data_IF_650565201637
#
_entry.id   IF_650565201637
#
_cell.length_a   1.000
_cell.length_b   1.000
_cell.length_c   1.000
_cell.angle_alpha   90.00
_cell.angle_beta   90.00
_cell.angle_gamma   90.00
#
_symmetry.space_group_name_H-M   'P 1'
#
loop_
_entity.id
_entity.type
_entity.pdbx_description
1 polymer ?
#
# COMPACT_ATOMS: atom_id res chain seq x y z
N UNK A 1 -22.98 10.40 34.45
CA UNK A 1 -21.90 11.36 35.28
C UNK A 1 -20.66 10.67 35.65
N UNK A 2 -19.44 10.18 35.10
CA UNK A 2 -17.96 10.01 35.84
C UNK A 2 -17.10 10.52 34.87
N UNK A 3 -16.17 11.44 35.06
CA UNK A 3 -15.58 11.94 34.19
C UNK A 3 -13.90 11.54 34.69
N UNK A 4 -13.36 10.73 34.10
CA UNK A 4 -11.78 10.90 34.64
C UNK A 4 -10.67 11.58 33.62
N UNK A 5 -10.28 12.62 34.32
CA UNK A 5 -9.80 12.95 33.78
C UNK A 5 -8.02 12.49 33.83
N UNK A 6 -6.90 12.49 32.76
CA UNK A 6 -5.61 12.01 32.57
C UNK A 6 -5.08 13.22 32.53
N UNK A 7 -4.25 13.84 33.26
CA UNK A 7 -3.15 14.65 33.52
C UNK A 7 -1.75 14.00 32.78
N UNK A 8 -1.29 14.34 31.77
CA UNK A 8 0.09 14.26 31.01
C UNK A 8 0.86 15.61 31.88
N UNK A 9 1.56 15.18 32.48
CA UNK A 9 2.75 16.34 33.12
C UNK A 9 4.00 16.14 31.93
N UNK A 10 4.15 17.27 31.10
CA UNK A 10 5.63 16.59 30.20
C UNK A 10 6.33 17.88 30.76
N UNK A 11 7.45 17.46 31.29
CA UNK A 11 9.04 17.91 31.82
C UNK A 11 9.13 19.07 30.83
N UNK A 12 9.24 20.42 31.08
CA UNK A 12 9.73 21.83 30.07
C UNK A 12 10.19 22.63 31.18
N UNK A 13 11.79 22.66 30.84
CA UNK A 13 12.83 23.73 31.02
C UNK A 13 13.87 23.39 30.57
N UNK A 14 14.51 23.32 29.54
CA UNK A 14 15.32 24.76 29.25
C UNK A 14 16.23 25.08 29.86
N UNK A 15 17.55 25.56 29.04
CA UNK A 15 18.68 26.51 29.32
C UNK A 15 19.88 26.19 29.51
N UNK A 16 20.71 26.20 29.38
CA UNK A 16 22.53 26.70 29.12
C UNK A 16 22.99 26.92 30.29
N UNK A 17 24.39 26.76 30.08
CA UNK A 17 25.38 27.85 29.91
C UNK A 17 26.74 27.44 29.44
N UNK A 18 26.99 28.07 28.57
CA UNK A 18 28.80 28.72 27.58
C UNK A 18 29.61 28.97 29.24
N UNK A 19 30.68 28.37 28.96
CA UNK A 19 31.98 28.48 29.66
C UNK A 19 33.14 28.11 28.96
N UNK A 20 33.57 29.09 28.22
CA UNK A 20 34.93 29.15 27.52
C UNK A 20 35.90 29.13 28.15
N UNK A 21 37.60 28.38 27.96
CA UNK A 21 38.38 28.86 28.35
C UNK A 21 39.35 28.33 27.75
N UNK A 22 40.29 29.61 27.21
CA UNK A 22 41.42 29.56 26.02
C UNK A 22 42.53 29.11 26.32
N UNK A 23 43.05 28.47 25.57
CA UNK A 23 44.72 28.03 25.57
C UNK A 23 45.46 28.58 24.67
N UNK A 24 46.13 29.67 24.23
CA UNK A 24 47.02 30.24 23.45
C UNK A 24 48.24 28.93 23.14
N UNK A 25 48.66 28.27 21.85
CA UNK A 25 49.82 28.48 21.33
C UNK A 25 50.61 28.37 20.45
N UNK A 26 51.12 29.75 19.88
CA UNK A 26 52.20 30.27 19.33
C UNK A 26 52.77 29.19 18.43
N UNK A 27 53.46 28.24 17.00
CA UNK A 27 53.74 28.13 16.55
C UNK A 27 54.40 29.18 15.35
N UNK A 28 55.04 29.28 14.75
CA UNK A 28 56.11 30.07 14.14
C UNK A 28 56.34 29.61 12.65
N UNK A 29 55.45 30.30 11.49
CA UNK A 29 55.68 29.70 10.07
C UNK A 29 57.30 29.45 9.68
N UNK A 30 57.42 28.25 9.66
CA UNK A 30 58.16 28.16 8.70
C UNK A 30 57.86 28.16 6.94
N UNK A 31 58.22 29.09 6.06
CA UNK A 31 57.78 29.34 4.63
C UNK A 31 58.78 28.69 4.04
N UNK A 32 58.59 27.78 3.70
CA UNK A 32 59.28 26.81 2.31
C UNK A 32 58.95 27.15 0.69
N UNK A 33 59.65 27.52 0.15
CA UNK A 33 59.09 27.58 -1.47
C UNK A 33 59.50 26.51 -1.48
N UNK A 34 57.74 25.61 -2.39
CA UNK A 34 57.98 24.53 -3.16
C UNK A 34 57.30 24.87 -4.59
N UNK A 35 57.77 25.50 -5.58
CA UNK A 35 57.78 25.17 -6.85
C UNK A 35 57.47 24.10 -7.35
N UNK A 36 56.02 23.59 -7.20
CA UNK A 36 55.58 22.45 -7.55
C UNK A 36 54.26 22.67 -7.85
N UNK A 37 54.46 23.17 -9.15
CA UNK A 37 53.12 23.00 -10.01
C UNK A 37 52.35 21.51 -9.93
N UNK A 38 51.14 21.58 -8.79
CA UNK A 38 50.32 20.67 -8.83
C UNK A 38 50.03 20.80 -10.19
N UNK A 39 50.58 19.71 -11.29
CA UNK A 39 49.52 19.61 -12.24
C UNK A 39 48.33 18.43 -11.73
N UNK A 40 47.18 19.42 -11.74
CA UNK A 40 45.75 18.97 -11.81
C UNK A 40 46.06 18.30 -13.60
N UNK A 41 45.97 16.89 -13.77
CA UNK A 41 46.44 16.62 -14.93
C UNK A 41 44.48 16.40 -15.59
N UNK A 42 44.21 17.12 -16.75
CA UNK A 42 42.87 17.24 -16.75
C UNK A 42 42.10 15.76 -16.57
N UNK A 43 41.24 15.02 -15.99
CA UNK A 43 40.74 14.47 -16.29
C UNK A 43 39.56 14.51 -17.51
N UNK A 44 39.99 14.08 -18.29
CA UNK A 44 39.29 14.24 -19.38
C UNK A 44 37.87 14.61 -19.13
N UNK A 45 37.12 14.92 -20.05
CA UNK A 45 35.33 14.99 -19.96
C UNK A 45 34.67 13.55 -20.43
N UNK A 46 34.57 12.68 -19.57
CA UNK A 46 33.75 11.69 -18.94
C UNK A 46 32.94 12.06 -19.76
N UNK A 47 32.07 11.72 -21.30
CA UNK A 47 31.14 11.85 -21.72
C UNK A 47 29.99 11.16 -20.78
N UNK A 48 29.03 11.23 -20.31
CA UNK A 48 27.72 10.89 -18.74
C UNK A 48 27.26 9.29 -19.90
N UNK A 49 28.17 8.87 -20.32
CA UNK A 49 26.58 7.83 -21.47
C UNK A 49 25.71 8.56 -21.98
N UNK A 50 24.95 8.03 -22.82
CA UNK A 50 23.85 8.69 -23.29
C UNK A 50 22.78 7.97 -21.78
N UNK A 51 21.44 8.68 -21.38
CA UNK A 51 20.73 8.56 -20.33
C UNK A 51 20.31 7.03 -20.07
N UNK A 52 20.63 6.61 -18.67
CA UNK A 52 20.07 5.33 -18.79
C UNK A 52 18.70 4.51 -19.03
N UNK A 53 18.70 4.32 -20.06
CA UNK A 53 17.73 3.29 -20.70
C UNK A 53 17.40 2.41 -20.11
N UNK A 54 16.23 3.22 -19.29
CA UNK A 54 15.37 1.85 -17.95
C UNK A 54 14.77 0.67 -19.55
N UNK A 55 15.78 -0.43 -18.68
CA UNK A 55 14.81 -1.60 -19.86
C UNK A 55 14.60 -2.45 -18.31
N UNK A 56 13.61 -1.99 -17.72
CA UNK A 56 13.25 -2.77 -16.16
C UNK A 56 12.24 -3.36 -16.92
N UNK A 57 11.85 -4.53 -16.78
CA UNK A 57 10.45 -5.40 -17.34
C UNK A 57 9.44 -4.98 -16.36
N UNK A 58 8.53 -4.40 -16.53
CA UNK A 58 7.17 -3.78 -14.90
C UNK A 58 6.93 -5.60 -14.65
N UNK A 59 7.15 -5.71 -13.39
CA UNK A 59 6.40 -6.86 -12.71
C UNK A 59 5.02 -6.61 -12.85
N UNK A 60 4.14 -7.84 -13.76
CA UNK A 60 2.45 -7.94 -13.82
C UNK A 60 2.02 -8.26 -12.78
N UNK A 61 0.75 -8.23 -13.14
CA UNK A 61 -0.50 -8.31 -11.76
C UNK A 61 -1.55 -8.91 -12.73
N UNK A 62 -2.18 -9.88 -12.35
CA UNK A 62 -3.34 -10.68 -12.44
C UNK A 62 -4.58 -10.07 -11.83
N UNK A 63 -5.35 -9.28 -12.13
CA UNK A 63 -6.72 -8.81 -11.59
C UNK A 63 -7.57 -9.72 -12.36
N UNK A 64 -9.34 -9.88 -11.56
CA UNK A 64 -10.07 -10.25 -12.25
C UNK A 64 -11.18 -8.78 -12.43
N UNK A 65 -11.83 -8.85 -13.77
CA UNK A 65 -12.65 -8.04 -13.93
C UNK A 65 -13.79 -8.29 -14.50
N UNK A 66 -15.44 -7.80 -14.51
CA UNK A 66 -15.88 -8.39 -14.92
C UNK A 66 -16.77 -7.97 -16.61
N UNK A 67 -17.05 -9.39 -17.35
CA UNK A 67 -17.11 -8.90 -18.75
C UNK A 67 -19.02 -9.99 -18.53
N UNK A 68 -19.53 -9.52 -19.52
CA UNK A 68 -20.47 -10.41 -19.47
C UNK A 68 -21.64 -10.78 -18.06
N UNK A 69 -21.18 -10.53 -16.86
CA UNK A 69 -21.85 -11.31 -15.69
C UNK A 69 -20.48 -12.24 -14.94
N UNK A 70 -19.17 -12.49 -16.40
CA UNK A 70 -18.30 -13.50 -15.59
C UNK A 70 -17.23 -12.60 -15.36
N UNK A 71 -16.34 -13.04 -14.49
CA UNK A 71 -14.89 -13.28 -13.94
C UNK A 71 -13.87 -13.23 -14.90
N UNK A 72 -13.18 -12.38 -15.59
CA UNK A 72 -12.12 -12.80 -16.82
C UNK A 72 -10.84 -12.02 -16.37
N UNK A 73 -9.88 -12.73 -16.23
CA UNK A 73 -8.49 -12.74 -15.95
C UNK A 73 -7.64 -11.30 -16.63
N UNK A 74 -7.33 -10.59 -16.20
CA UNK A 74 -6.78 -9.11 -16.63
C UNK A 74 -5.24 -8.76 -16.19
N UNK A 75 -4.18 -8.85 -17.06
CA UNK A 75 -2.87 -8.66 -16.68
C UNK A 75 -2.45 -7.11 -16.92
N UNK A 76 -2.19 -6.36 -15.90
CA UNK A 76 -1.77 -4.74 -15.53
C UNK A 76 -0.27 -4.72 -15.06
N UNK A 77 0.23 -4.22 -15.26
CA UNK A 77 1.38 -3.05 -15.15
C UNK A 77 1.20 -3.16 -13.54
N UNK A 78 1.96 -3.83 -12.64
CA UNK A 78 2.82 -4.05 -11.28
C UNK A 78 3.63 -3.50 -10.67
N UNK A 79 4.34 -3.31 -9.42
CA UNK A 79 5.00 -2.44 -9.08
C UNK A 79 5.33 -3.61 -8.07
N UNK A 80 7.17 -3.78 -8.49
CA UNK A 80 7.97 -4.57 -7.33
C UNK A 80 7.98 -4.37 -5.64
N UNK A 81 8.20 -5.37 -5.12
CA UNK A 81 8.18 -4.70 -3.50
C UNK A 81 6.52 -4.42 -3.13
N UNK A 82 5.06 -4.84 -3.97
CA UNK A 82 3.93 -4.44 -3.75
C UNK A 82 3.06 -5.59 -4.22
N UNK A 83 3.21 -6.90 -3.11
CA UNK A 83 2.74 -7.65 -3.38
C UNK A 83 1.58 -8.10 -3.10
N UNK A 84 0.82 -7.10 -2.81
CA UNK A 84 -0.82 -6.55 -2.70
C UNK A 84 -1.63 -5.74 -3.78
N UNK A 85 -0.50 -5.35 -4.72
CA UNK A 85 -0.96 -4.54 -5.23
C UNK A 85 -2.33 -4.76 -6.02
N UNK A 86 -2.23 -5.65 -6.72
CA UNK A 86 -3.65 -6.67 -7.62
C UNK A 86 -4.86 -5.91 -7.09
N UNK A 87 -4.44 -6.34 -5.87
CA UNK A 87 -5.66 -6.06 -4.63
C UNK A 87 -6.49 -4.43 -4.80
N UNK A 88 -5.25 -3.91 -4.16
CA UNK A 88 -5.41 -2.58 -4.37
C UNK A 88 -6.11 -1.57 -5.39
N UNK A 89 -5.40 -2.15 -6.67
CA UNK A 89 -5.68 -1.72 -7.86
C UNK A 89 -7.48 -2.23 -8.59
N UNK A 90 -8.30 -2.63 -7.50
CA UNK A 90 -9.63 -3.21 -7.64
C UNK A 90 -10.59 -1.55 -7.37
N UNK A 91 -10.09 -1.23 -6.89
CA UNK A 91 -10.45 0.47 -5.79
C UNK A 91 -10.58 1.62 -7.33
N UNK A 92 -9.17 1.18 -8.38
CA UNK A 92 -8.92 1.95 -9.60
C UNK A 92 -9.60 1.95 -10.84
N UNK A 93 -10.49 2.93 -11.15
CA UNK A 93 -11.01 2.35 -12.34
C UNK A 93 -10.50 1.77 -13.42
N UNK A 94 -11.25 1.08 -13.99
CA UNK A 94 -10.90 0.42 -15.57
C UNK A 94 -10.23 1.68 -16.84
N UNK A 95 -9.49 1.32 -16.85
CA UNK A 95 -8.92 1.80 -18.26
C UNK A 95 -10.00 2.09 -19.66
N UNK A 96 -9.77 3.11 -20.57
CA UNK A 96 -10.80 2.96 -21.58
C UNK A 96 -10.40 1.87 -22.21
N UNK A 97 -9.45 1.34 -22.11
CA UNK A 97 -9.48 0.22 -23.69
C UNK A 97 -10.19 -1.24 -22.68
N UNK A 98 -9.61 -1.51 -21.94
CA UNK A 98 -10.88 -2.49 -21.08
C UNK A 98 -12.07 -1.78 -20.68
N UNK A 99 -12.90 -0.95 -20.80
CA UNK A 99 -14.01 -0.02 -21.36
C UNK A 99 -14.50 -0.87 -22.62
N UNK A 100 -13.88 -0.27 -23.74
CA UNK A 100 -14.14 -0.51 -24.64
C UNK A 100 -14.17 -2.01 -25.19
N UNK A 101 -13.53 -2.81 -24.93
CA UNK A 101 -13.39 -4.29 -24.39
C UNK A 101 -14.41 -4.80 -23.61
N UNK A 102 -15.36 -4.21 -23.33
CA UNK A 102 -16.80 -4.46 -22.28
C UNK A 102 -16.36 -4.83 -20.74
N UNK A 103 -15.12 -4.93 -20.44
CA UNK A 103 -14.65 -4.98 -18.84
C UNK A 103 -14.82 -3.61 -17.47
N UNK A 104 -15.42 -3.96 -16.70
CA UNK A 104 -15.77 -3.07 -15.70
C UNK A 104 -15.47 -3.46 -14.26
N UNK A 105 -15.02 -2.90 -13.20
CA UNK A 105 -15.44 -3.69 -11.89
C UNK A 105 -16.31 -3.61 -11.15
N UNK A 106 -16.90 -4.61 -10.39
CA UNK A 106 -18.03 -4.92 -10.00
C UNK A 106 -17.67 -4.31 -8.42
N UNK A 107 -16.53 -3.96 -8.09
CA UNK A 107 -16.21 -3.26 -7.01
C UNK A 107 -16.95 -1.74 -6.64
N UNK A 108 -17.60 -1.29 -5.62
CA UNK A 108 -18.19 0.02 -5.43
C UNK A 108 -17.18 1.34 -5.56
N UNK A 109 -17.60 1.99 -6.38
CA UNK A 109 -16.74 3.44 -6.56
C UNK A 109 -16.74 4.06 -5.33
N UNK A 110 -15.92 4.85 -4.93
CA UNK A 110 -15.32 5.95 -4.12
C UNK A 110 -15.50 4.39 -2.59
N UNK A 111 -15.48 3.02 -2.58
CA UNK A 111 -14.92 2.38 -1.32
C UNK A 111 -13.28 1.97 -1.13
N UNK A 112 -12.72 2.35 -0.43
CA UNK A 112 -11.45 2.14 -0.03
C UNK A 112 -10.90 0.82 0.06
N UNK A 113 -10.39 0.23 -0.82
CA UNK A 113 -10.14 -1.44 -0.15
C UNK A 113 -8.69 -1.42 0.54
N UNK A 114 -8.39 -1.53 2.16
CA UNK A 114 -7.01 -1.46 2.51
C UNK A 114 -7.12 -3.08 2.61
N UNK A 115 -5.74 -3.83 2.33
CA UNK A 115 -4.96 -4.89 2.62
C UNK A 115 -4.00 -5.08 4.08
N UNK A 116 -4.36 -5.50 4.65
CA UNK A 116 -3.07 -6.31 5.81
C UNK A 116 -2.80 -7.99 5.79
N UNK A 117 -1.61 -8.13 5.91
CA UNK A 117 -1.59 -9.79 6.41
C UNK A 117 -2.67 -10.21 7.38
N UNK A 118 -2.94 -11.45 6.85
CA UNK A 118 -4.35 -11.91 8.05
C UNK A 118 -2.96 -12.98 9.36
N UNK A 119 -3.49 -13.14 10.16
CA UNK A 119 -3.48 -13.81 11.30
C UNK A 119 -2.72 -15.33 11.13
N UNK A 120 -2.91 -15.61 9.90
CA UNK A 120 -2.87 -17.20 9.65
C UNK A 120 -1.93 -17.24 8.24
N UNK A 121 -1.30 -17.80 8.03
CA UNK A 121 -0.40 -17.97 6.99
C UNK A 121 -0.97 -18.20 5.76
N UNK A 122 -0.82 -17.65 4.83
CA UNK A 122 -1.83 -17.42 3.64
C UNK A 122 -3.52 -16.81 3.60
N UNK A 123 -3.61 -16.37 4.79
CA UNK A 123 -4.89 -15.30 5.07
C UNK A 123 -4.28 -13.91 4.68
N UNK A 124 -5.19 -13.15 4.16
CA UNK A 124 -4.84 -11.71 4.07
C UNK A 124 -6.41 -11.17 4.75
N UNK A 125 -6.44 -9.96 5.33
CA UNK A 125 -7.21 -9.19 5.55
C UNK A 125 -7.89 -7.85 5.16
N UNK A 126 -8.94 -8.05 4.06
CA UNK A 126 -9.36 -7.02 3.50
C UNK A 126 -9.92 -6.15 4.34
N UNK A 127 -10.05 -4.73 4.70
CA UNK A 127 -11.05 -3.90 5.12
C UNK A 127 -11.74 -3.36 4.13
N UNK A 128 -12.91 -3.23 4.51
CA UNK A 128 -14.45 -2.73 3.77
C UNK A 128 -14.95 -2.27 4.94
N UNK A 129 -14.75 -0.61 4.18
CA UNK A 129 -15.78 1.08 5.11
C UNK A 129 -17.28 0.34 4.98
N UNK A 130 -18.08 0.55 6.25
CA UNK A 130 -19.47 0.24 5.73
C UNK A 130 -20.20 1.48 6.41
N UNK A 131 -21.11 1.82 5.77
CA UNK A 131 -21.81 3.03 5.67
C UNK A 131 -22.61 3.52 7.32
N UNK A 132 -22.98 1.87 7.39
CA UNK A 132 -23.75 2.37 9.14
C UNK A 132 -23.65 1.29 9.95
N UNK A 133 -22.94 1.66 11.33
CA UNK A 133 -22.48 0.40 12.15
C UNK A 133 -23.16 0.22 13.02
N UNK A 134 -25.10 -0.20 12.80
CA UNK A 134 -26.20 -0.20 13.41
C UNK A 134 -27.05 -1.72 12.48
N UNK A 135 -26.04 -2.64 12.63
CA UNK A 135 -27.04 -3.80 13.05
C UNK A 135 -27.56 -3.32 14.41
N UNK A 136 -28.81 -3.14 14.53
CA UNK A 136 -29.27 -2.23 15.65
C UNK A 136 -29.39 -3.46 16.93
N UNK A 137 -28.40 -4.73 17.04
CA UNK A 137 -28.75 -5.79 17.68
C UNK A 137 -27.65 -6.66 17.85
N UNK A 138 -26.11 -5.94 17.42
CA UNK A 138 -25.60 -6.62 17.59
C UNK A 138 -25.27 -7.85 16.77
N UNK A 139 -26.04 -8.26 15.79
CA UNK A 139 -26.16 -9.04 15.09
C UNK A 139 -24.99 -8.95 13.51
N UNK A 140 -24.60 -10.21 13.38
CA UNK A 140 -23.34 -10.51 12.03
C UNK A 140 -23.92 -9.47 10.91
N UNK A 141 -23.37 -8.40 10.69
CA UNK A 141 -23.79 -8.34 9.28
C UNK A 141 -24.03 -9.18 8.23
N UNK A 142 -24.80 -8.92 7.61
CA UNK A 142 -25.67 -10.00 6.64
C UNK A 142 -24.27 -9.89 4.78
N UNK A 143 -24.29 -10.78 3.95
CA UNK A 143 -23.71 -10.00 3.01
C UNK A 143 -24.20 -8.36 1.83
N UNK A 144 -25.58 -8.50 2.76
CA UNK A 144 -26.24 -7.21 2.42
C UNK A 144 -25.81 -5.88 3.26
N UNK A 145 -25.45 -6.38 4.29
CA UNK A 145 -24.98 -5.25 5.09
C UNK A 145 -23.55 -4.46 5.02
N UNK A 146 -23.09 -4.92 3.81
CA UNK A 146 -21.38 -4.74 3.63
C UNK A 146 -21.86 -3.67 2.22
N UNK A 147 -23.10 -4.07 1.82
CA UNK A 147 -23.40 -3.34 0.30
C UNK A 147 -22.51 -4.07 -1.01
N UNK A 148 -21.97 -5.33 -0.80
CA UNK A 148 -21.12 -5.44 -2.07
C UNK A 148 -21.96 -6.38 -2.89
N UNK A 149 -21.95 -6.36 -4.06
CA UNK A 149 -22.91 -7.52 -4.85
C UNK A 149 -21.61 -8.75 -4.87
N UNK A 150 -22.54 -10.15 -4.95
CA UNK A 150 -22.25 -11.16 -5.29
C UNK A 150 -20.04 -11.29 -5.92
N UNK A 151 -20.60 -10.32 -7.06
CA UNK A 151 -19.94 -10.87 -7.99
C UNK A 151 -18.13 -9.99 -7.92
N UNK A 152 -18.99 -8.71 -6.64
CA UNK A 152 -17.82 -8.04 -6.34
C UNK A 152 -16.37 -8.56 -5.15
N UNK A 153 -17.43 -9.22 -5.01
CA UNK A 153 -17.38 -10.18 -3.43
C UNK A 153 -16.45 -11.78 -4.19
N UNK A 154 -16.48 -11.93 -5.18
CA UNK A 154 -15.71 -13.00 -6.12
C UNK A 154 -14.62 -12.22 -7.10
N UNK A 155 -14.85 -11.09 -7.54
CA UNK A 155 -13.74 -10.15 -7.98
C UNK A 155 -12.40 -9.95 -7.13
N UNK A 156 -12.83 -9.73 -5.69
CA UNK A 156 -11.99 -9.62 -5.14
C UNK A 156 -10.95 -10.75 -4.74
N UNK A 157 -12.06 -11.98 -4.16
CA UNK A 157 -11.37 -13.33 -3.94
C UNK A 157 -10.55 -13.26 -4.64
N UNK A 158 -11.19 -13.94 -6.46
CA UNK A 158 -10.03 -14.06 -7.22
C UNK A 158 -9.21 -13.61 -7.83
N UNK A 159 -9.38 -12.31 -7.82
CA UNK A 159 -7.82 -11.16 -7.68
C UNK A 159 -6.89 -11.29 -6.40
N UNK A 160 -7.39 -11.47 -5.23
CA UNK A 160 -6.81 -11.62 -4.33
C UNK A 160 -5.35 -13.25 -4.53
N UNK A 161 -6.45 -14.09 -4.57
CA UNK A 161 -5.89 -15.60 -4.91
C UNK A 161 -4.43 -15.55 -5.44
N UNK A 162 -4.86 -14.55 -6.73
CA UNK A 162 -3.56 -14.64 -7.75
C UNK A 162 -2.17 -14.33 -6.84
N UNK A 163 -2.21 -13.56 -5.90
CA UNK A 163 -1.16 -13.51 -5.12
C UNK A 163 -0.32 -14.51 -4.85
N UNK A 164 0.59 -14.83 -4.96
CA UNK A 164 1.60 -16.21 -4.19
C UNK A 164 1.51 -15.98 -2.52
N UNK A 165 1.04 -17.06 -2.49
CA UNK A 165 1.23 -17.61 -1.12
C UNK A 165 -0.53 -17.66 -0.39
N UNK A 166 -1.05 -16.38 -1.27
CA UNK A 166 -2.54 -15.94 -0.26
C UNK A 166 -3.41 -17.17 -0.74
N UNK A 167 -4.17 -17.87 0.40
CA UNK A 167 -4.85 -19.00 0.12
C UNK A 167 -7.08 -18.77 0.47
N UNK A 168 -6.64 -17.27 1.24
CA UNK A 168 -8.27 -16.96 1.79
C UNK A 168 -8.18 -15.40 1.56
N UNK A 169 -9.34 -14.82 1.78
CA UNK A 169 -9.40 -13.82 1.92
C UNK A 169 -10.44 -13.11 3.54
N UNK A 170 -9.76 -12.53 3.81
CA UNK A 170 -10.88 -12.28 5.52
C UNK A 170 -11.52 -10.64 5.03
N UNK A 171 -12.90 -10.71 5.39
CA UNK A 171 -13.42 -9.45 5.03
C UNK A 171 -13.45 -8.97 6.75
N UNK A 172 -12.76 -7.43 6.76
CA UNK A 172 -13.24 -6.96 7.69
C UNK A 172 -13.91 -5.86 7.87
N UNK A 173 -15.09 -5.66 8.08
CA UNK A 173 -15.85 -4.59 8.26
C UNK A 173 -15.56 -3.20 9.26
N UNK A 174 -15.10 -1.98 8.96
CA UNK A 174 -14.62 -0.83 9.43
C UNK A 174 -15.65 -0.17 8.98
N UNK A 175 -15.69 0.57 10.60
CA UNK A 175 -16.60 1.84 10.71
C UNK A 175 -16.27 2.48 11.85
N UNK A 176 -16.05 3.92 11.26
CA UNK A 176 -15.32 4.86 12.22
C UNK A 176 -13.80 4.41 12.51
N UNK A 177 -13.05 4.07 11.69
CA UNK A 177 -11.70 3.44 11.83
C UNK A 177 -11.69 1.83 12.74
N UNK A 178 -12.01 1.91 13.28
CA UNK A 178 -12.63 0.84 14.09
C UNK A 178 -13.00 -0.71 13.52
N UNK A 179 -12.17 -1.50 13.49
CA UNK A 179 -12.94 -3.14 13.36
C UNK A 179 -14.08 -3.19 14.14
N UNK A 180 -15.41 -3.44 13.39
CA UNK A 180 -16.48 -4.02 14.10
C UNK A 180 -16.33 -5.34 14.37
N UNK A 181 -15.91 -6.30 12.89
CA UNK A 181 -15.62 -7.73 13.55
C UNK A 181 -15.40 -8.39 11.81
N UNK A 182 -14.64 -9.56 12.11
CA UNK A 182 -13.78 -10.09 11.43
C UNK A 182 -15.53 -11.20 10.57
N UNK A 183 -15.35 -10.84 9.50
CA UNK A 183 -16.91 -11.35 8.89
C UNK A 183 -17.08 -12.69 8.24
N UNK A 184 -16.14 -12.67 7.18
CA UNK A 184 -16.70 -13.26 6.21
C UNK A 184 -15.18 -13.99 5.40
N UNK A 185 -15.31 -15.42 5.32
CA UNK A 185 -13.62 -15.98 4.55
C UNK A 185 -14.36 -16.07 3.33
N UNK A 186 -13.54 -15.62 2.55
CA UNK A 186 -13.83 -15.72 0.88
C UNK A 186 -12.71 -16.82 0.25
N UNK A 187 -12.66 -17.80 -0.66
CA UNK A 187 -12.04 -18.41 -1.75
C UNK A 187 -12.44 -17.50 -3.02
N UNK A 188 -11.85 -17.70 -4.08
CA UNK A 188 -11.95 -17.45 -4.96
C UNK A 188 -13.15 -19.30 -5.59
N UNK A 189 -12.64 -20.21 -5.43
CA UNK A 189 -13.78 -21.57 -5.42
C UNK A 189 -15.15 -21.33 -4.89
N UNK A 190 -15.24 -20.48 -4.30
CA UNK A 190 -16.68 -19.97 -3.37
C UNK A 190 -17.52 -19.25 -4.92
N UNK A 191 -16.70 -18.73 -5.91
CA UNK A 191 -17.28 -18.36 -6.80
C UNK A 191 -16.85 -18.97 -8.23
N UNK A 192 -16.42 -20.71 -8.34
CA UNK A 192 -16.07 -20.74 -9.80
C UNK A 192 -17.61 -20.74 -10.72
N UNK A 193 -18.75 -20.41 -10.18
CA UNK A 193 -19.55 -20.33 -11.72
C UNK A 193 -19.53 -19.07 -11.93
N UNK A 194 -18.97 -17.83 -11.51
CA UNK A 194 -19.03 -16.61 -12.06
C UNK A 194 -17.73 -16.66 -12.61
N UNK A 195 -16.66 -17.37 -12.90
CA UNK A 195 -15.08 -17.69 -13.46
C UNK A 195 -15.73 -17.60 -15.31
N UNK A 196 -15.10 -17.24 -16.68
CA UNK A 196 -15.76 -17.46 -17.91
C UNK A 196 -14.29 -17.35 -18.64
#
# INVERSE_FOLDING_TARGET
>A
MRHRSWTFTRPRKALAVLVAAAALAAVPARFVPVDGGLGIQPTGIIGAGGPPVAAGKAATLTIYLVKGGRLVPVVRPGLPGQPYLSITQLSVPVTSLERRNGLRSAVPAGRQVVVRAGDRQGEINVDVTVPSGRTLSGAKPDAAGVGWPRIALGQLACTAQTVPGVRRVMIVAMWDNQVVQPWMSLTCGDFGDLLG
#
